data_IF_464486336063
#
_entry.id   IF_464486336063
#
_cell.length_a   1.000
_cell.length_b   1.000
_cell.length_c   1.000
_cell.angle_alpha   90.00
_cell.angle_beta   90.00
_cell.angle_gamma   90.00
#
_symmetry.space_group_name_H-M   'P 1'
#
loop_
_entity.id
_entity.type
_entity.pdbx_description
1 polymer ?
#
# COMPACT_ATOMS: atom_id res chain seq x y z
N UNK A 1 -0.60 6.44 -27.64
CA UNK A 1 -1.93 5.71 -27.47
C UNK A 1 -2.73 6.36 -26.49
N UNK A 2 -3.78 7.17 -26.36
CA UNK A 2 -4.24 7.64 -25.08
C UNK A 2 -5.39 6.53 -24.33
N UNK A 3 -4.80 5.89 -23.11
CA UNK A 3 -5.01 4.90 -22.51
C UNK A 3 -6.28 5.21 -21.90
N UNK A 4 -7.53 4.48 -22.64
CA UNK A 4 -9.13 4.85 -21.90
C UNK A 4 -9.08 4.22 -20.27
N UNK A 5 -9.77 4.97 -19.61
CA UNK A 5 -9.89 4.92 -17.80
C UNK A 5 -10.56 3.80 -18.69
N UNK A 6 -10.36 2.01 -17.17
CA UNK A 6 -11.63 1.32 -17.34
C UNK A 6 -12.59 1.04 -16.08
N UNK A 7 -12.16 2.54 -15.15
CA UNK A 7 -12.84 2.77 -14.59
C UNK A 7 -13.27 4.51 -14.04
N UNK A 8 -14.28 4.56 -13.65
CA UNK A 8 -14.71 6.25 -13.20
C UNK A 8 -13.82 6.62 -11.71
N UNK A 9 -14.46 5.82 -11.01
CA UNK A 9 -14.23 6.31 -9.43
C UNK A 9 -13.20 5.00 -9.29
N UNK A 10 -12.20 4.95 -8.29
CA UNK A 10 -11.76 3.86 -7.18
C UNK A 10 -11.47 4.22 -6.29
N UNK A 11 -12.10 3.02 -5.21
CA UNK A 11 -11.85 3.40 -3.88
C UNK A 11 -10.75 2.29 -3.43
N UNK A 12 -9.92 2.73 -2.77
CA UNK A 12 -9.27 1.74 -2.08
C UNK A 12 -8.66 1.58 -1.12
N UNK A 13 -8.81 0.22 -0.10
CA UNK A 13 -8.71 0.16 1.08
C UNK A 13 -7.52 -0.27 1.23
N UNK A 14 -6.54 0.01 2.16
CA UNK A 14 -5.20 -0.37 3.02
C UNK A 14 -5.88 -1.08 4.31
N UNK A 15 -5.56 -2.08 4.92
CA UNK A 15 -5.11 -2.53 6.33
C UNK A 15 -4.32 -3.34 7.01
N UNK A 16 -3.75 -2.11 8.10
CA UNK A 16 -2.39 -2.73 8.11
C UNK A 16 -2.39 -3.91 9.02
N UNK A 17 -1.09 -4.58 8.57
CA UNK A 17 -0.83 -6.05 9.57
C UNK A 17 -2.28 -6.92 9.75
N UNK A 18 -2.79 -7.50 8.35
CA UNK A 18 -4.06 -8.19 7.98
C UNK A 18 -3.51 -9.23 7.56
N UNK A 19 -3.09 -10.17 8.70
CA UNK A 19 -2.24 -11.63 8.09
C UNK A 19 -3.59 -12.34 7.44
N UNK A 20 -3.12 -12.82 5.88
CA UNK A 20 -4.20 -13.69 5.30
C UNK A 20 -4.31 -14.78 5.82
N UNK A 21 -3.78 -15.64 6.83
CA UNK A 21 -4.21 -16.74 7.50
C UNK A 21 -5.01 -16.89 8.31
N UNK A 22 -4.97 -15.33 8.87
CA UNK A 22 -6.42 -15.87 9.83
C UNK A 22 -7.41 -14.92 9.61
N UNK A 23 -7.05 -14.21 8.35
CA UNK A 23 -8.17 -13.56 7.44
C UNK A 23 -9.04 -15.19 6.67
N UNK A 24 -8.67 -15.80 5.98
CA UNK A 24 -8.93 -16.82 5.88
C UNK A 24 -9.71 -17.65 6.93
N UNK A 25 -8.86 -18.13 7.73
CA UNK A 25 -9.75 -18.92 9.20
C UNK A 25 -10.78 -18.57 9.12
N UNK A 26 -11.15 -16.30 9.78
CA UNK A 26 -12.26 -16.14 9.72
C UNK A 26 -13.49 -16.19 9.49
N UNK A 27 -12.91 -15.68 7.66
CA UNK A 27 -13.94 -16.34 6.64
C UNK A 27 -14.52 -17.29 6.76
N UNK A 28 -13.76 -18.44 6.63
CA UNK A 28 -14.33 -19.89 6.70
C UNK A 28 -15.17 -19.83 7.94
N UNK A 29 -15.11 -19.51 9.04
CA UNK A 29 -15.70 -19.38 10.53
C UNK A 29 -16.93 -18.30 10.07
N UNK A 30 -17.02 -17.81 8.86
CA UNK A 30 -18.26 -16.95 9.24
C UNK A 30 -18.02 -15.34 9.93
N UNK A 31 -17.11 -15.43 10.58
CA UNK A 31 -16.60 -14.41 11.49
C UNK A 31 -16.50 -12.80 10.73
N UNK A 32 -16.13 -13.09 9.18
CA UNK A 32 -16.03 -11.96 8.52
C UNK A 32 -16.55 -12.02 7.02
N UNK A 33 -17.73 -11.88 7.67
CA UNK A 33 -19.20 -11.82 6.09
C UNK A 33 -18.94 -10.95 4.95
N UNK A 34 -18.53 -9.98 5.70
CA UNK A 34 -18.22 -8.44 4.60
C UNK A 34 -17.23 -9.29 3.51
N UNK A 35 -16.09 -9.54 4.17
CA UNK A 35 -15.12 -10.12 3.37
C UNK A 35 -15.39 -11.21 2.53
N UNK A 36 -16.00 -11.83 3.27
CA UNK A 36 -16.80 -12.95 2.53
C UNK A 36 -16.75 -12.81 1.00
N UNK A 37 -17.92 -12.04 1.13
CA UNK A 37 -18.79 -10.86 0.52
C UNK A 37 -18.16 -10.95 -0.85
N UNK A 38 -17.01 -9.79 -0.58
CA UNK A 38 -16.17 -9.27 -1.50
C UNK A 38 -15.46 -10.17 -2.01
N UNK A 39 -14.66 -11.29 -1.22
CA UNK A 39 -13.98 -12.19 -2.21
C UNK A 39 -14.88 -13.30 -3.16
N UNK A 40 -15.80 -13.32 -2.91
CA UNK A 40 -17.10 -13.60 -3.86
C UNK A 40 -17.23 -12.83 -4.93
N UNK A 41 -17.63 -12.02 -5.10
CA UNK A 41 -18.29 -10.37 -6.31
C UNK A 41 -16.68 -10.23 -6.59
N UNK A 42 -15.51 -9.95 -6.26
CA UNK A 42 -14.17 -10.02 -6.56
C UNK A 42 -13.56 -10.69 -7.10
N UNK A 43 -12.22 -10.05 -7.42
CA UNK A 43 -10.67 -11.09 -7.50
C UNK A 43 -10.07 -10.63 -6.44
N UNK A 44 -9.80 -11.86 -6.21
CA UNK A 44 -8.70 -11.98 -5.21
C UNK A 44 -7.22 -13.48 -5.31
N UNK A 45 -6.51 -13.05 -4.96
CA UNK A 45 -5.38 -14.23 -4.99
C UNK A 45 -5.97 -15.36 -3.92
N UNK A 46 -5.58 -16.44 -3.87
CA UNK A 46 -6.41 -17.73 -3.60
C UNK A 46 -5.79 -17.83 -1.99
N UNK A 47 -4.62 -17.43 -2.03
CA UNK A 47 -3.71 -17.31 -0.27
C UNK A 47 -3.80 -15.70 0.00
N UNK A 48 -4.97 -15.15 -0.50
CA UNK A 48 -5.26 -13.66 0.36
C UNK A 48 -3.85 -13.01 0.73
N UNK A 49 -2.66 -12.89 0.19
CA UNK A 49 -1.22 -12.59 -0.19
C UNK A 49 -1.13 -11.51 -0.89
N UNK A 50 -0.99 -10.17 -0.09
CA UNK A 50 -0.40 -8.87 -0.92
C UNK A 50 0.69 -9.63 -1.44
N UNK A 51 1.16 -9.28 -2.58
CA UNK A 51 2.48 -9.16 -3.26
C UNK A 51 3.69 -7.98 -3.18
N UNK A 52 4.05 -8.40 -2.39
CA UNK A 52 4.95 -6.75 -1.46
C UNK A 52 6.04 -6.87 -1.99
N UNK A 53 6.79 -6.02 -1.01
CA UNK A 53 8.38 -6.01 -1.43
C UNK A 53 8.87 -5.91 0.24
N UNK A 54 10.31 -6.51 0.01
CA UNK A 54 11.06 -6.60 1.39
C UNK A 54 12.04 -5.53 1.80
N UNK A 55 11.82 -4.83 2.86
CA UNK A 55 11.07 -5.71 3.68
C UNK A 55 9.61 -5.56 4.11
N UNK A 56 9.26 -6.74 4.79
CA UNK A 56 7.55 -6.33 5.26
C UNK A 56 7.51 -5.83 6.11
N UNK A 57 7.76 -4.73 6.43
CA UNK A 57 7.34 -3.58 7.65
C UNK A 57 6.55 -2.31 7.26
N UNK A 58 5.93 -1.76 7.87
CA UNK A 58 4.38 -0.57 7.40
C UNK A 58 5.07 0.20 6.84
N UNK A 59 6.26 0.79 6.77
CA UNK A 59 6.80 2.47 6.21
C UNK A 59 7.33 1.90 4.54
N UNK A 60 7.94 0.79 4.46
CA UNK A 60 8.25 0.46 3.49
C UNK A 60 7.34 -0.06 2.24
N UNK A 61 6.37 -1.21 3.03
CA UNK A 61 5.31 -1.30 2.63
C UNK A 61 3.98 -0.95 1.61
N UNK A 62 3.62 0.30 2.75
CA UNK A 62 2.64 1.46 2.41
C UNK A 62 3.41 2.22 1.39
N UNK A 63 4.64 2.59 1.58
CA UNK A 63 5.07 3.58 0.57
C UNK A 63 4.88 2.65 -0.52
N UNK A 64 5.67 1.09 -1.30
CA UNK A 64 5.71 0.40 -2.22
C UNK A 64 4.03 0.51 -2.77
N UNK A 65 2.50 0.19 -1.66
CA UNK A 65 1.64 0.56 -1.89
C UNK A 65 1.14 1.89 -3.03
N UNK A 66 1.65 2.77 -2.61
CA UNK A 66 1.40 4.36 -2.27
C UNK A 66 1.85 4.52 -4.12
N UNK A 67 3.40 3.50 -4.33
CA UNK A 67 4.06 4.67 -5.00
C UNK A 67 4.47 3.51 -6.74
N UNK A 68 3.96 2.18 -6.70
CA UNK A 68 4.49 1.26 -7.34
C UNK A 68 5.58 0.57 -6.86
N UNK A 69 6.84 1.58 -6.83
CA UNK A 69 7.95 1.21 -6.57
C UNK A 69 8.42 0.36 -5.53
N UNK A 70 9.59 -0.02 -5.40
CA UNK A 70 10.18 -1.15 -4.25
C UNK A 70 11.36 -0.57 -3.37
N UNK A 71 10.90 -0.40 -2.14
CA UNK A 71 12.30 0.03 -0.93
C UNK A 71 13.42 0.74 -1.63
N UNK A 72 14.18 0.10 -2.75
CA UNK A 72 15.38 0.71 -3.08
C UNK A 72 15.05 1.81 -4.43
N UNK A 73 14.42 1.99 -4.84
CA UNK A 73 13.71 3.03 -5.28
C UNK A 73 13.42 4.31 -4.85
N UNK A 74 12.24 3.94 -4.34
CA UNK A 74 11.42 5.02 -2.91
C UNK A 74 12.12 5.51 -2.30
N UNK A 75 13.45 4.89 -1.73
CA UNK A 75 14.24 5.03 -0.97
C UNK A 75 13.68 4.62 0.93
N UNK A 76 12.42 4.21 1.12
CA UNK A 76 11.81 4.31 2.75
C UNK A 76 12.23 2.83 2.75
N UNK A 77 13.09 2.63 3.51
CA UNK A 77 13.45 0.73 3.47
C UNK A 77 13.40 0.43 5.39
N UNK A 78 12.55 1.28 5.85
CA UNK A 78 12.15 0.86 7.35
C UNK A 78 11.74 2.15 8.28
N UNK A 79 11.15 1.93 9.32
CA UNK A 79 10.57 3.07 10.51
C UNK A 79 11.82 4.06 10.55
N UNK A 80 13.09 3.67 10.54
CA UNK A 80 14.60 4.80 11.02
C UNK A 80 15.14 4.66 9.81
N UNK A 81 15.95 5.27 9.81
CA UNK A 81 16.94 6.06 8.85
C UNK A 81 18.24 6.33 9.29
N UNK A 82 19.56 6.36 8.70
CA UNK A 82 20.70 6.80 9.55
C UNK A 82 20.81 8.37 9.38
N UNK A 83 21.68 8.93 9.67
CA UNK A 83 21.48 10.43 9.77
C UNK A 83 23.50 10.88 9.03
N UNK A 84 23.73 12.14 9.13
CA UNK A 84 25.10 12.41 8.80
C UNK A 84 25.55 12.38 9.88
N UNK A 85 25.22 12.16 11.09
CA UNK A 85 25.63 12.31 12.68
C UNK A 85 25.93 10.84 13.23
N UNK A 86 27.25 10.78 13.23
CA UNK A 86 27.30 8.89 13.94
C UNK A 86 26.23 8.95 15.23
N UNK A 87 25.14 7.75 15.82
CA UNK A 87 24.70 7.01 16.76
C UNK A 87 23.79 8.08 16.57
N UNK A 88 23.52 9.05 15.59
CA UNK A 88 22.03 9.84 15.59
C UNK A 88 21.20 8.87 14.29
N UNK A 89 20.01 8.42 14.79
CA UNK A 89 19.10 7.85 13.94
C UNK A 89 17.65 8.98 14.07
N UNK A 90 17.42 8.37 12.70
CA UNK A 90 15.64 9.60 12.60
C UNK A 90 14.88 8.63 12.21
N UNK A 91 13.74 9.46 12.28
CA UNK A 91 12.64 8.70 11.58
C UNK A 91 12.47 8.88 10.26
N UNK A 92 11.71 7.69 9.73
CA UNK A 92 11.83 7.62 8.50
C UNK A 92 10.02 8.20 7.63
N UNK A 93 9.50 8.77 8.50
CA UNK A 93 7.80 8.92 8.12
C UNK A 93 7.99 10.27 7.27
N UNK A 94 8.98 11.34 7.05
CA UNK A 94 8.84 12.33 6.27
C UNK A 94 8.91 11.95 4.69
N UNK A 95 7.45 12.34 4.20
CA UNK A 95 7.18 12.22 2.73
C UNK A 95 8.35 12.57 2.05
N UNK A 96 8.99 13.90 2.66
CA UNK A 96 10.10 14.20 1.43
C UNK A 96 11.60 13.12 1.49
N UNK A 97 11.49 12.08 2.19
CA UNK A 97 12.38 10.90 1.79
C UNK A 97 11.69 10.68 0.95
N UNK A 98 11.06 10.20 0.49
CA UNK A 98 10.46 9.52 -0.80
C UNK A 98 10.75 9.77 -2.03
N UNK A 99 11.21 9.15 -2.81
CA UNK A 99 12.41 9.45 -4.36
C UNK A 99 11.23 9.12 -4.97
N UNK A 100 9.91 8.24 -5.00
CA UNK A 100 9.00 7.86 -6.22
C UNK A 100 7.47 8.77 -5.57
N UNK A 101 7.15 9.33 -7.17
CA UNK A 101 6.16 9.86 -6.99
C UNK A 101 4.88 8.78 -6.61
N UNK A 102 3.85 9.25 -5.47
CA UNK A 102 2.82 8.85 -5.15
C UNK A 102 2.02 8.66 -6.38
N UNK A 103 0.69 7.70 -6.31
CA UNK A 103 -0.47 7.03 -7.25
C UNK A 103 -1.41 9.00 -7.02
N UNK A 104 -1.51 9.45 -5.88
CA UNK A 104 -2.62 10.47 -5.99
C UNK A 104 -1.88 11.78 -6.57
N UNK A 105 -0.57 11.99 -6.94
CA UNK A 105 0.07 12.98 -7.63
C UNK A 105 -0.44 12.30 -9.29
N UNK A 106 -0.20 11.76 -9.51
CA UNK A 106 -0.16 11.08 -11.26
C UNK A 106 -1.85 11.10 -11.39
N UNK A 107 -3.03 11.02 -10.21
CA UNK A 107 -4.06 11.30 -10.55
C UNK A 107 -4.42 12.82 -10.45
N UNK A 108 -3.68 13.42 -9.54
CA UNK A 108 -3.92 14.82 -9.95
C UNK A 108 -3.60 15.22 -11.22
N UNK A 109 -2.40 15.01 -11.91
CA UNK A 109 -1.67 15.27 -12.88
C UNK A 109 -2.83 15.34 -14.07
N UNK A 110 -3.30 14.05 -14.09
CA UNK A 110 -4.48 13.36 -14.76
C UNK A 110 -5.85 14.09 -14.64
N UNK A 111 -6.02 15.31 -13.98
CA UNK A 111 -6.97 15.77 -13.91
C UNK A 111 -8.14 15.56 -12.99
N UNK A 112 -7.84 14.31 -12.06
CA UNK A 112 -8.80 13.47 -11.06
C UNK A 112 -8.40 14.25 -9.59
N UNK A 113 -9.68 14.30 -8.95
CA UNK A 113 -9.48 14.78 -7.76
C UNK A 113 -9.69 13.40 -7.09
N UNK A 114 -8.24 13.15 -5.91
CA UNK A 114 -7.71 12.24 -5.03
C UNK A 114 -8.25 12.84 -3.65
N UNK A 115 -8.60 11.77 -2.79
CA UNK A 115 -8.42 12.31 -1.68
C UNK A 115 -8.13 10.76 -0.57
N UNK A 116 -7.07 11.38 -0.05
CA UNK A 116 -5.98 10.64 0.68
C UNK A 116 -6.39 10.45 2.06
N UNK A 117 -7.37 9.51 2.99
CA UNK A 117 -6.81 9.37 4.43
C UNK A 117 -6.09 8.44 4.88
N UNK A 118 -5.39 9.11 6.29
CA UNK A 118 -4.30 8.36 6.66
C UNK A 118 -4.75 8.58 8.48
#
# INVERSE_FOLDING_TARGET
MSREALAKKIFCIGVDGMDPRLTRKYVDEGKMPNVKKLIERGACRHDLAMVGAMPTVTPPMWTTLATGAYPGTHGITCFYRATEEPDVIAYNFDSRNCKAEPLWNVFAESGKKTLVWH
#
